data_IF_590427653035
#
_entry.id   IF_590427653035
#
_cell.length_a   1.000
_cell.length_b   1.000
_cell.length_c   1.000
_cell.angle_alpha   90.00
_cell.angle_beta   90.00
_cell.angle_gamma   90.00
#
_symmetry.space_group_name_H-M   'P 1'
#
loop_
_entity.id
_entity.type
_entity.pdbx_description
1 polymer ?
#
# COMPACT_ATOMS: atom_id res chain seq x y z
N UNK A 1 39.98 -7.80 18.59
CA UNK A 1 38.89 -7.87 19.56
C UNK A 1 39.49 -8.62 21.08
N UNK A 2 39.02 -7.99 22.24
CA UNK A 2 39.25 -8.48 23.27
C UNK A 2 38.30 -8.90 24.12
N UNK A 3 38.86 -10.62 23.98
CA UNK A 3 37.59 -11.38 24.11
C UNK A 3 36.93 -11.21 25.70
N UNK A 4 37.85 -10.83 26.70
CA UNK A 4 38.27 -11.18 28.29
C UNK A 4 37.22 -9.32 28.28
N UNK A 5 37.33 -8.84 27.63
CA UNK A 5 36.36 -7.43 27.41
C UNK A 5 34.85 -7.48 26.97
N UNK A 6 34.84 -8.36 26.19
CA UNK A 6 33.70 -7.79 24.99
C UNK A 6 32.56 -9.57 25.28
N UNK A 7 33.27 -10.53 25.43
CA UNK A 7 32.70 -11.58 25.66
C UNK A 7 33.25 -12.69 26.45
N UNK A 8 33.46 -12.50 27.45
CA UNK A 8 34.22 -13.47 28.81
C UNK A 8 33.74 -14.67 28.85
N UNK A 9 32.40 -14.80 28.60
CA UNK A 9 31.80 -16.18 28.63
C UNK A 9 32.05 -17.16 27.80
N UNK A 10 32.70 -16.97 26.47
CA UNK A 10 33.27 -17.39 25.37
C UNK A 10 34.78 -18.33 25.70
N UNK A 11 35.25 -17.87 26.95
CA UNK A 11 36.23 -18.81 27.39
C UNK A 11 36.28 -19.68 27.99
N UNK A 12 35.02 -19.80 28.56
CA UNK A 12 34.24 -21.07 29.13
C UNK A 12 34.09 -22.32 28.07
N UNK A 13 33.88 -22.04 27.00
CA UNK A 13 33.44 -23.17 26.16
C UNK A 13 34.91 -23.54 24.87
N UNK A 14 36.15 -22.90 25.06
CA UNK A 14 37.16 -23.43 24.18
C UNK A 14 38.13 -24.75 24.55
N UNK A 15 37.87 -25.36 23.54
CA UNK A 15 39.25 -26.43 24.06
C UNK A 15 40.42 -26.52 24.85
N UNK A 16 41.35 -26.90 24.90
CA UNK A 16 42.20 -26.74 25.96
C UNK A 16 43.39 -26.21 24.81
N UNK A 17 43.49 -27.00 23.65
CA UNK A 17 44.39 -26.61 22.42
C UNK A 17 44.17 -25.02 22.21
N UNK A 18 42.94 -24.77 22.06
CA UNK A 18 42.52 -23.27 21.78
C UNK A 18 42.74 -22.28 23.08
N UNK A 19 42.92 -22.74 24.01
CA UNK A 19 42.78 -21.75 25.32
C UNK A 19 44.17 -21.66 25.70
N UNK A 20 45.59 -22.41 25.26
CA UNK A 20 46.66 -22.30 25.29
C UNK A 20 47.17 -21.09 24.18
N UNK A 21 46.67 -21.20 22.69
CA UNK A 21 46.84 -20.35 21.94
C UNK A 21 46.36 -19.15 21.85
N UNK A 22 44.95 -19.15 22.94
CA UNK A 22 44.33 -18.07 23.30
C UNK A 22 45.14 -17.05 24.74
N UNK A 23 45.68 -17.48 25.44
CA UNK A 23 46.76 -17.08 26.75
C UNK A 23 47.91 -16.34 25.95
N UNK A 24 48.52 -17.27 25.37
CA UNK A 24 49.42 -16.84 24.43
C UNK A 24 49.72 -15.38 23.78
N UNK A 25 48.11 -15.42 23.17
CA UNK A 25 47.86 -13.93 22.50
C UNK A 25 47.04 -12.94 23.23
N UNK A 26 46.90 -13.27 25.06
CA UNK A 26 46.42 -12.46 25.69
C UNK A 26 44.32 -12.14 25.16
N UNK A 27 43.84 -13.13 24.77
CA UNK A 27 42.84 -13.03 24.47
C UNK A 27 42.21 -12.06 23.33
N UNK A 28 43.30 -11.82 22.85
CA UNK A 28 42.75 -10.85 21.36
C UNK A 28 43.14 -11.06 19.92
N UNK A 29 41.79 -11.38 19.69
CA UNK A 29 41.37 -11.60 17.99
C UNK A 29 41.94 -10.47 17.20
N UNK A 30 42.62 -10.17 16.62
CA UNK A 30 43.43 -9.83 15.54
C UNK A 30 42.08 -10.43 14.08
N UNK A 31 41.46 -9.36 13.65
CA UNK A 31 40.92 -9.58 12.55
C UNK A 31 41.47 -8.54 11.41
N UNK A 32 41.73 -9.14 10.20
CA UNK A 32 42.17 -8.72 8.93
C UNK A 32 40.77 -8.15 7.87
N UNK A 33 41.08 -7.13 6.84
CA UNK A 33 40.12 -6.85 5.78
C UNK A 33 39.76 -8.24 5.42
N UNK A 34 40.42 -9.22 5.05
CA UNK A 34 39.47 -10.42 4.43
C UNK A 34 38.42 -11.15 5.52
N UNK A 35 39.23 -11.28 6.41
CA UNK A 35 38.18 -12.02 7.97
C UNK A 35 36.85 -11.25 7.84
N UNK A 36 37.12 -9.46 8.23
CA UNK A 36 35.97 -8.89 7.98
C UNK A 36 34.75 -9.01 6.55
N UNK A 37 35.71 -8.93 6.21
CA UNK A 37 35.29 -9.02 4.62
C UNK A 37 34.50 -9.92 3.95
N UNK A 38 34.85 -11.65 4.65
CA UNK A 38 34.22 -12.59 4.55
C UNK A 38 33.11 -13.16 5.42
N UNK A 39 33.09 -12.78 6.82
CA UNK A 39 31.95 -12.67 7.60
C UNK A 39 30.60 -11.06 7.18
N UNK A 40 30.93 -10.77 6.08
CA UNK A 40 29.72 -9.71 5.68
C UNK A 40 29.70 -10.34 4.74
N UNK A 41 30.54 -10.61 3.53
CA UNK A 41 29.85 -11.10 2.21
C UNK A 41 28.87 -11.88 1.99
N UNK A 42 28.41 -13.15 2.66
CA UNK A 42 27.13 -13.62 2.67
C UNK A 42 25.43 -12.79 3.16
N UNK A 43 25.60 -11.80 3.76
CA UNK A 43 24.91 -11.12 4.28
C UNK A 43 24.44 -10.21 2.75
N UNK A 44 25.78 -9.28 2.65
CA UNK A 44 25.72 -8.39 1.67
C UNK A 44 25.41 -9.11 -0.11
N UNK A 45 25.63 -10.24 -0.44
CA UNK A 45 25.09 -11.30 -1.23
C UNK A 45 23.91 -11.50 -1.58
N UNK A 46 23.60 -11.52 -0.31
CA UNK A 46 21.85 -11.79 0.48
C UNK A 46 20.80 -10.96 -0.40
N UNK A 47 21.38 -9.79 0.46
CA UNK A 47 21.06 -8.22 0.04
C UNK A 47 20.68 -7.96 -1.35
N UNK A 48 21.91 -7.73 -2.25
CA UNK A 48 22.26 -7.87 -3.31
C UNK A 48 20.66 -8.86 -4.21
N UNK A 49 20.79 -9.91 -3.97
CA UNK A 49 20.32 -11.14 -4.60
C UNK A 49 18.24 -10.27 -4.50
N UNK A 50 18.65 -9.81 -3.06
CA UNK A 50 16.82 -9.44 -3.33
C UNK A 50 16.75 -8.50 -3.75
N UNK A 51 17.77 -7.17 -4.08
CA UNK A 51 17.15 -6.50 -5.01
C UNK A 51 17.54 -6.50 -6.60
N UNK A 52 18.19 -7.43 -6.87
CA UNK A 52 17.79 -7.95 -7.88
C UNK A 52 16.40 -8.50 -8.22
N UNK A 53 15.87 -9.65 -7.44
CA UNK A 53 14.22 -10.19 -7.49
C UNK A 53 13.58 -8.84 -7.50
N UNK A 54 13.91 -7.66 -6.56
CA UNK A 54 12.77 -6.60 -6.78
C UNK A 54 13.29 -5.58 -7.88
N UNK A 55 13.96 -5.65 -8.40
CA UNK A 55 14.41 -4.96 -10.05
C UNK A 55 13.48 -5.70 -10.99
N UNK A 56 13.77 -7.04 -11.03
CA UNK A 56 13.67 -7.53 -12.12
C UNK A 56 12.38 -7.73 -12.10
N UNK A 57 11.05 -8.07 -10.90
CA UNK A 57 10.01 -8.01 -11.04
C UNK A 57 9.26 -6.55 -11.23
N UNK A 58 9.65 -5.39 -11.01
CA UNK A 58 9.53 -4.28 -11.36
C UNK A 58 8.76 -4.29 -12.64
N UNK A 59 8.13 -3.71 -13.29
CA UNK A 59 7.36 -3.15 -14.87
C UNK A 59 8.13 -2.14 -15.30
N UNK A 60 8.40 -1.16 -14.40
CA UNK A 60 8.78 0.50 -14.41
C UNK A 60 10.58 0.29 -14.51
N UNK A 61 11.06 1.11 -14.51
CA UNK A 61 12.45 1.30 -14.33
C UNK A 61 12.68 2.38 -12.54
N UNK A 62 13.42 1.96 -12.42
CA UNK A 62 13.68 2.48 -11.27
C UNK A 62 14.38 3.31 -11.20
N UNK A 63 14.10 4.89 -11.02
CA UNK A 63 14.58 5.93 -10.98
C UNK A 63 15.74 6.22 -9.55
N UNK A 64 15.88 5.95 -8.53
CA UNK A 64 16.21 6.02 -7.34
C UNK A 64 16.16 4.81 -6.59
N UNK A 65 17.23 4.51 -5.67
CA UNK A 65 17.28 3.41 -4.52
C UNK A 65 18.19 4.64 -3.57
N UNK A 66 17.51 4.06 -2.81
CA UNK A 66 17.83 5.17 -1.57
C UNK A 66 18.06 4.35 -0.07
N UNK A 67 19.25 4.16 0.53
CA UNK A 67 20.27 3.37 1.27
C UNK A 67 19.55 3.66 2.93
N UNK A 68 18.65 3.04 3.12
CA UNK A 68 18.18 3.60 4.81
C UNK A 68 18.73 2.71 5.55
N UNK A 69 18.63 2.81 7.46
CA UNK A 69 19.19 2.18 8.36
C UNK A 69 20.16 2.48 8.66
N UNK A 70 21.16 1.54 9.85
CA UNK A 70 21.97 1.28 10.13
C UNK A 70 23.36 0.97 9.48
N UNK A 71 22.95 -0.40 8.73
CA UNK A 71 23.61 -0.81 7.79
C UNK A 71 23.82 -0.35 6.57
N UNK A 72 23.11 0.31 6.33
CA UNK A 72 23.24 1.57 5.20
C UNK A 72 24.57 2.18 4.88
N UNK A 73 24.48 2.58 6.23
CA UNK A 73 25.96 3.84 6.59
C UNK A 73 27.52 3.09 6.13
N UNK A 74 27.66 1.58 6.25
CA UNK A 74 28.56 0.62 5.52
C UNK A 74 29.02 0.76 4.30
N UNK A 75 30.27 1.30 3.98
CA UNK A 75 31.08 1.89 2.64
C UNK A 75 30.92 0.49 1.90
N UNK A 76 31.08 -0.47 2.50
CA UNK A 76 30.98 -1.52 1.91
C UNK A 76 30.05 -2.03 0.87
N UNK A 77 29.01 -1.93 1.55
CA UNK A 77 27.86 -2.35 1.30
C UNK A 77 26.91 -1.14 0.07
N UNK A 78 27.31 0.20 0.59
CA UNK A 78 27.25 0.98 -0.55
C UNK A 78 27.98 0.88 -1.48
N UNK A 79 29.11 0.36 -1.87
CA UNK A 79 30.50 0.37 -3.02
C UNK A 79 29.70 -1.03 -3.77
N UNK A 80 29.78 -2.27 -2.88
CA UNK A 80 28.92 -3.55 -3.61
C UNK A 80 27.53 -3.05 -4.33
N UNK A 81 26.73 -2.19 -3.50
CA UNK A 81 25.75 -2.09 -4.32
C UNK A 81 25.77 -1.21 -5.50
N UNK A 82 26.29 -0.12 -5.29
CA UNK A 82 26.95 0.35 -6.37
C UNK A 82 27.11 0.12 -7.41
N UNK A 83 28.33 -1.10 -7.72
CA UNK A 83 29.06 -1.58 -8.72
C UNK A 83 28.30 -2.47 -8.92
N UNK A 84 27.09 -3.10 -8.59
CA UNK A 84 25.98 -4.02 -9.15
C UNK A 84 24.83 -3.14 -10.05
N UNK A 85 24.27 -2.10 -9.53
CA UNK A 85 23.23 -1.87 -9.88
C UNK A 85 23.39 -0.09 -10.30
N UNK A 86 24.70 0.43 -10.62
CA UNK A 86 24.69 1.80 -10.99
C UNK A 86 24.05 2.05 -12.83
N UNK A 87 24.20 1.09 -13.26
CA UNK A 87 23.78 0.27 -14.54
C UNK A 87 22.10 0.21 -14.87
N UNK A 88 21.44 0.12 -14.14
CA UNK A 88 19.71 -0.12 -13.84
C UNK A 88 19.63 1.39 -13.39
N UNK A 89 20.13 1.81 -12.08
CA UNK A 89 19.53 3.08 -11.37
C UNK A 89 20.91 3.69 -11.17
N UNK A 90 19.85 4.91 -11.95
CA UNK A 90 21.56 6.18 -12.06
C UNK A 90 21.35 6.86 -10.40
N UNK A 91 20.58 6.90 -9.60
CA UNK A 91 20.84 7.72 -8.61
C UNK A 91 20.56 6.68 -7.76
N UNK A 92 21.77 5.84 -6.86
CA UNK A 92 22.06 5.32 -5.67
C UNK A 92 22.95 6.26 -4.46
N UNK A 93 21.92 6.41 -3.67
CA UNK A 93 22.33 7.36 -2.65
C UNK A 93 22.21 7.18 -1.00
N UNK A 94 22.49 7.38 0.02
CA UNK A 94 22.52 6.80 1.43
C UNK A 94 21.75 8.36 2.12
N UNK A 95 20.84 8.41 2.72
CA UNK A 95 20.47 9.68 2.99
C UNK A 95 21.56 10.16 4.48
N UNK A 96 21.37 11.34 4.62
CA UNK A 96 22.52 12.53 5.48
C UNK A 96 21.86 11.44 6.88
N UNK A 97 20.45 11.20 7.33
CA UNK A 97 20.30 10.19 8.63
C UNK A 97 19.77 9.33 8.42
N UNK A 98 20.23 8.03 8.02
CA UNK A 98 19.73 6.81 7.20
C UNK A 98 19.18 6.07 8.21
N UNK A 99 19.41 6.07 9.89
CA UNK A 99 18.58 5.63 10.76
C UNK A 99 17.26 6.58 10.93
N UNK A 100 17.66 7.61 11.19
CA UNK A 100 16.32 8.37 11.73
C UNK A 100 15.23 9.08 10.24
N UNK A 101 15.91 8.18 9.11
CA UNK A 101 15.25 8.39 7.76
C UNK A 101 13.61 7.86 7.59
N UNK A 102 13.35 6.63 7.87
CA UNK A 102 11.94 6.53 7.97
C UNK A 102 11.06 7.44 9.30
N UNK A 103 11.25 7.66 10.60
CA UNK A 103 10.64 8.36 11.32
C UNK A 103 10.74 9.74 11.56
N UNK A 104 11.99 10.14 10.38
CA UNK A 104 11.51 11.68 9.99
C UNK A 104 10.21 11.80 9.03
N UNK A 105 10.67 10.87 8.11
CA UNK A 105 9.74 10.69 7.00
C UNK A 105 8.23 11.08 7.28
N UNK A 106 7.71 9.91 8.63
CA UNK A 106 6.85 9.66 8.79
C UNK A 106 6.29 11.01 9.69
N UNK A 107 7.14 11.39 10.36
CA UNK A 107 6.93 12.86 11.10
C UNK A 107 6.59 13.97 9.98
N UNK A 108 7.37 14.33 8.99
CA UNK A 108 6.80 15.12 8.31
C UNK A 108 5.73 14.39 7.45
N UNK A 109 5.37 13.73 7.28
CA UNK A 109 4.04 13.40 6.26
C UNK A 109 2.69 13.78 7.82
N UNK A 110 2.67 13.31 8.85
CA UNK A 110 1.72 13.68 10.08
C UNK A 110 1.84 15.50 9.61
N UNK A 111 2.87 15.70 10.07
CA UNK A 111 2.92 17.43 10.26
C UNK A 111 2.33 18.13 8.80
N UNK A 112 2.41 17.68 7.64
CA UNK A 112 1.81 17.90 6.46
C UNK A 112 0.61 17.77 6.65
N UNK A 113 0.00 16.69 6.87
CA UNK A 113 -1.71 16.44 7.57
C UNK A 113 -2.27 17.42 8.07
N UNK A 114 -1.61 18.11 9.08
CA UNK A 114 -1.94 18.87 9.98
C UNK A 114 -1.85 20.17 9.61
N UNK A 115 -0.81 20.40 8.53
CA UNK A 115 -0.51 22.06 8.32
C UNK A 115 -1.60 22.46 7.19
N UNK A 116 -1.69 21.11 6.29
CA UNK A 116 -2.92 21.30 5.12
C UNK A 116 -4.64 21.35 5.76
N UNK A 117 -4.85 21.33 7.00
CA UNK A 117 -6.42 21.39 7.48
C UNK A 117 -6.72 22.70 6.66
N UNK A 118 -8.27 22.61 6.68
CA UNK A 118 -8.77 23.95 5.99
C UNK A 118 -8.89 25.32 7.08
N UNK A 119 -8.64 24.74 8.56
CA UNK A 119 -8.61 25.83 9.36
C UNK A 119 -7.42 26.38 9.67
N UNK A 120 -6.19 26.64 8.86
CA UNK A 120 -5.43 27.20 9.00
C UNK A 120 -4.91 28.24 7.99
N UNK A 121 -4.68 29.43 8.58
CA UNK A 121 -4.58 31.00 7.99
C UNK A 121 -3.45 30.95 6.58
N UNK A 122 -2.59 29.51 7.16
CA UNK A 122 -1.72 29.01 5.94
C UNK A 122 -1.64 27.78 5.92
N UNK A 123 -2.94 27.14 4.83
CA UNK A 123 -2.73 25.94 4.54
C UNK A 123 -1.72 25.55 3.57
N UNK A 124 -0.73 25.32 3.78
CA UNK A 124 0.10 24.49 3.14
C UNK A 124 -0.39 23.02 2.05
N UNK A 125 0.37 23.20 0.85
CA UNK A 125 0.63 22.55 -0.09
C UNK A 125 0.91 20.52 0.91
N UNK A 126 -0.26 19.68 0.88
CA UNK A 126 -0.24 18.17 1.49
C UNK A 126 0.62 17.94 0.67
N UNK A 127 1.97 16.82 1.14
CA UNK A 127 3.48 16.35 0.24
C UNK A 127 2.59 15.19 -0.72
N UNK A 128 1.54 14.14 -0.10
CA UNK A 128 1.51 14.11 -1.15
C UNK A 128 -0.32 14.42 -1.96
N UNK A 129 0.08 14.93 -2.81
CA UNK A 129 -1.33 15.31 -4.22
C UNK A 129 -2.02 14.36 -5.01
N UNK A 130 -1.17 13.27 -5.09
CA UNK A 130 -1.84 12.41 -5.99
C UNK A 130 -1.86 11.13 -5.61
N UNK A 131 -2.24 10.00 -6.10
CA UNK A 131 -2.48 8.62 -5.98
C UNK A 131 -2.58 7.74 -6.83
N UNK A 132 -1.74 6.45 -7.38
CA UNK A 132 -2.19 5.51 -8.36
C UNK A 132 -3.30 4.73 -7.89
N UNK A 133 -4.11 4.27 -7.91
CA UNK A 133 -5.34 3.71 -7.48
C UNK A 133 -4.82 1.87 -7.55
N UNK A 134 -4.93 1.36 -6.94
CA UNK A 134 -4.11 -0.24 -6.71
C UNK A 134 -4.93 -1.16 -7.55
N UNK A 135 -6.42 -0.82 -7.18
CA UNK A 135 -7.41 -1.50 -7.65
C UNK A 135 -8.30 -0.80 -8.55
N UNK A 136 -9.31 -1.59 -9.35
CA UNK A 136 -10.88 -1.15 -9.60
C UNK A 136 -11.79 -1.18 -8.53
N UNK A 137 -12.46 -0.26 -8.50
CA UNK A 137 -13.34 -0.10 -7.48
C UNK A 137 -14.89 0.25 -8.48
N UNK A 138 -15.97 -0.19 -7.53
CA UNK A 138 -17.23 -0.68 -8.16
C UNK A 138 -18.31 -0.73 -6.98
N UNK A 139 -19.79 -0.99 -7.41
CA UNK A 139 -21.26 -1.20 -6.97
C UNK A 139 -21.39 -2.72 -7.72
N UNK A 140 -21.98 -3.40 -6.69
CA UNK A 140 -22.96 -4.60 -7.47
C UNK A 140 -24.33 -4.28 -7.66
N UNK A 141 -24.80 -4.02 -9.01
CA UNK A 141 -25.07 -3.41 -9.88
C UNK A 141 -26.64 -4.41 -10.41
N UNK A 142 -27.80 -4.71 -10.60
CA UNK A 142 -28.27 -5.66 -10.90
C UNK A 142 -29.10 -5.59 -12.91
N UNK A 143 -28.99 -6.96 -13.15
CA UNK A 143 -29.49 -6.95 -14.87
C UNK A 143 -29.79 -6.08 -15.54
N UNK A 144 -29.57 -5.68 -16.75
CA UNK A 144 -30.38 -4.95 -17.94
C UNK A 144 -31.03 -5.66 -18.75
N UNK A 145 -31.59 -5.65 -19.77
CA UNK A 145 -32.18 -6.48 -21.00
C UNK A 145 -30.68 -6.11 -22.08
N UNK A 146 -31.17 -7.59 -22.20
CA UNK A 146 -29.38 -7.20 -23.32
C UNK A 146 -28.17 -8.96 -22.68
N UNK A 147 -28.26 -8.96 -21.17
CA UNK A 147 -27.13 -9.39 -20.44
C UNK A 147 -27.47 -11.16 -20.69
N UNK A 148 -26.66 -11.55 -20.89
CA UNK A 148 -26.06 -13.07 -21.19
C UNK A 148 -27.24 -14.14 -19.76
N UNK A 149 -28.21 -14.58 -20.62
CA UNK A 149 -29.06 -15.17 -20.00
C UNK A 149 -28.44 -16.38 -18.85
N UNK A 150 -26.96 -17.12 -19.53
CA UNK A 150 -26.35 -18.05 -18.67
C UNK A 150 -25.99 -17.43 -17.48
N UNK A 151 -25.85 -16.38 -17.34
CA UNK A 151 -25.22 -15.52 -16.09
C UNK A 151 -26.04 -15.78 -14.70
N UNK A 152 -27.60 -16.06 -15.37
CA UNK A 152 -28.80 -15.77 -14.47
C UNK A 152 -28.58 -16.69 -13.30
N UNK A 153 -28.54 -15.88 -12.29
CA UNK A 153 -28.29 -16.97 -10.70
C UNK A 153 -29.88 -18.08 -10.27
N UNK A 154 -30.02 -18.45 -9.47
CA UNK A 154 -31.05 -19.34 -9.03
C UNK A 154 -32.31 -19.02 -8.81
N UNK A 155 -32.05 -17.37 -8.23
CA UNK A 155 -32.69 -16.13 -7.67
C UNK A 155 -33.22 -15.29 -8.96
N UNK A 156 -32.97 -15.58 -10.45
CA UNK A 156 -33.61 -15.18 -11.53
C UNK A 156 -32.82 -13.48 -11.74
N UNK A 157 -31.58 -13.48 -11.34
CA UNK A 157 -31.01 -11.64 -11.33
C UNK A 157 -29.58 -12.35 -12.16
N UNK A 158 -28.75 -10.80 -12.40
CA UNK A 158 -27.45 -10.94 -12.85
C UNK A 158 -27.15 -10.18 -12.32
N UNK A 159 -25.91 -10.34 -11.33
CA UNK A 159 -25.19 -9.24 -10.27
C UNK A 159 -24.11 -9.07 -11.04
N UNK A 160 -24.16 -7.96 -11.94
CA UNK A 160 -23.15 -6.88 -12.57
C UNK A 160 -21.96 -6.49 -11.45
N UNK A 161 -20.81 -5.56 -12.05
CA UNK A 161 -20.09 -5.19 -11.50
C UNK A 161 -19.86 -3.72 -12.16
N UNK A 162 -20.46 -2.16 -11.11
CA UNK A 162 -20.38 -1.28 -11.73
C UNK A 162 -18.83 -0.65 -11.71
N UNK A 163 -18.19 -0.53 -12.78
CA UNK A 163 -16.92 0.19 -12.16
C UNK A 163 -16.98 1.48 -12.02
N UNK A 164 -16.47 2.40 -10.99
CA UNK A 164 -16.72 3.81 -10.32
C UNK A 164 -15.29 3.98 -10.91
N UNK A 165 -14.06 3.56 -10.20
CA UNK A 165 -12.47 4.08 -10.96
C UNK A 165 -11.58 2.83 -11.10
N UNK A 166 -10.70 2.80 -12.00
CA UNK A 166 -10.15 1.92 -12.54
C UNK A 166 -8.83 2.23 -11.72
N UNK A 167 -8.17 0.58 -11.83
CA UNK A 167 -6.93 0.72 -11.28
C UNK A 167 -5.69 1.01 -12.11
N UNK A 168 -5.08 2.09 -11.67
CA UNK A 168 -4.16 2.68 -13.00
C UNK A 168 -3.91 4.35 -12.77
N UNK A 169 -5.65 4.37 -12.92
CA UNK A 169 -5.83 5.75 -12.41
C UNK A 169 -5.29 6.98 -11.34
N UNK A 170 -4.76 7.81 -11.83
CA UNK A 170 -3.94 8.88 -11.10
C UNK A 170 -5.49 9.86 -10.65
N UNK A 171 -5.43 9.52 -9.25
CA UNK A 171 -6.83 10.67 -8.49
C UNK A 171 -5.75 11.30 -7.40
N UNK A 172 -6.18 12.63 -7.67
CA UNK A 172 -6.55 13.91 -6.86
C UNK A 172 -7.00 13.72 -4.87
N UNK A 173 -6.28 14.26 -4.36
CA UNK A 173 -6.92 13.82 -2.79
C UNK A 173 -8.47 14.43 -2.83
N UNK A 174 -9.47 13.75 -2.08
CA UNK A 174 -10.88 14.13 -2.74
C UNK A 174 -11.55 14.12 -3.82
N UNK A 175 -10.61 13.52 -4.63
CA UNK A 175 -11.85 13.18 -6.24
C UNK A 175 -12.36 12.25 -6.12
N UNK A 176 -13.85 12.75 -6.26
CA UNK A 176 -14.96 11.67 -6.79
C UNK A 176 -15.49 11.29 -7.77
N UNK A 177 -15.41 9.53 -7.78
CA UNK A 177 -16.36 9.58 -8.51
C UNK A 177 -17.65 8.74 -8.56
N UNK A 178 -18.85 9.64 -9.24
CA UNK A 178 -20.10 9.23 -9.01
C UNK A 178 -20.67 8.54 -10.39
N UNK A 179 -22.02 8.01 -10.06
CA UNK A 179 -23.13 7.16 -11.06
C UNK A 179 -24.30 7.40 -10.35
N UNK A 180 -24.75 7.74 -11.07
CA UNK A 180 -26.93 8.10 -11.28
C UNK A 180 -27.09 6.67 -10.66
N UNK A 181 -28.16 6.05 -9.56
CA UNK A 181 -28.76 4.59 -9.10
C UNK A 181 -29.95 5.15 -8.89
N UNK A 182 -30.52 3.92 -9.59
CA UNK A 182 -32.24 4.14 -9.34
C UNK A 182 -32.26 2.68 -8.85
N UNK A 183 -34.01 2.35 -8.01
CA UNK A 183 -34.32 1.78 -7.15
C UNK A 183 -34.70 0.46 -8.37
N UNK A 184 -34.74 -0.26 -7.94
CA UNK A 184 -35.26 -1.69 -8.95
C UNK A 184 -36.54 -1.81 -9.12
N UNK A 185 -37.13 -1.41 -8.37
CA UNK A 185 -38.80 -1.30 -8.03
C UNK A 185 -39.18 0.16 -7.37
N UNK A 186 -40.26 0.23 -7.86
CA UNK A 186 -41.25 1.68 -7.25
C UNK A 186 -41.35 1.83 -5.82
N UNK A 187 -41.68 0.32 -5.34
CA UNK A 187 -41.85 0.45 -4.25
C UNK A 187 -40.44 0.15 -3.22
N UNK A 188 -39.63 -0.47 -3.69
CA UNK A 188 -38.33 -0.16 -2.67
C UNK A 188 -38.29 0.59 -1.77
N UNK A 189 -38.16 0.60 -0.58
CA UNK A 189 -37.97 1.69 0.60
C UNK A 189 -36.46 1.55 1.12
N UNK A 190 -35.66 0.70 0.74
CA UNK A 190 -34.28 0.94 1.02
C UNK A 190 -33.11 0.30 -0.15
N UNK A 191 -32.20 0.60 -0.28
CA UNK A 191 -30.84 0.40 -1.46
C UNK A 191 -29.74 -0.62 -0.17
N UNK A 192 -29.41 -1.44 -0.30
CA UNK A 192 -28.26 -2.04 0.13
C UNK A 192 -26.73 -1.51 -0.72
N UNK A 193 -26.18 -0.51 -0.97
CA UNK A 193 -24.96 -0.44 -1.73
C UNK A 193 -23.79 -1.47 -1.66
N UNK A 194 -23.68 -3.02 -2.46
CA UNK A 194 -22.81 -4.04 -2.06
C UNK A 194 -21.45 -2.98 -2.99
N UNK A 195 -20.50 -3.04 -1.85
CA UNK A 195 -18.73 -2.37 -2.63
C UNK A 195 -17.89 -3.45 -3.00
N UNK A 196 -17.35 -3.38 -3.97
CA UNK A 196 -16.25 -4.38 -4.35
C UNK A 196 -15.32 -4.03 -4.65
N UNK A 197 -13.91 -4.54 -5.01
CA UNK A 197 -12.76 -4.18 -5.70
C UNK A 197 -12.31 -5.61 -6.57
N UNK A 198 -11.26 -5.57 -7.25
CA UNK A 198 -10.54 -6.22 -7.71
C UNK A 198 -9.05 -5.74 -8.55
N UNK A 199 -8.38 -6.62 -8.32
CA UNK A 199 -7.06 -6.01 -8.97
C UNK A 199 -6.66 -6.04 -10.47
N UNK A 200 -7.91 -6.70 -10.94
CA UNK A 200 -7.88 -6.77 -12.62
C UNK A 200 -8.59 -5.27 -13.11
N UNK A 201 -7.95 -4.42 -14.14
CA UNK A 201 -7.93 -3.33 -14.80
C UNK A 201 -9.56 -3.17 -14.97
N UNK A 202 -10.30 -4.11 -15.62
CA UNK A 202 -11.66 -4.24 -16.13
C UNK A 202 -11.95 -5.76 -15.42
N UNK A 203 -13.12 -5.30 -14.89
CA UNK A 203 -14.61 -6.56 -14.54
C UNK A 203 -15.83 -6.35 -15.06
N UNK A 204 -16.33 -6.88 -15.01
CA UNK A 204 -17.85 -6.72 -15.71
C UNK A 204 -19.17 -7.81 -14.64
N UNK A 205 -18.20 -9.04 -13.85
CA UNK A 205 -19.48 -9.23 -13.00
C UNK A 205 -18.79 -9.27 -11.46
N UNK A 206 -19.70 -9.30 -10.77
CA UNK A 206 -19.31 -9.58 -8.90
C UNK A 206 -19.21 -10.93 -9.06
N UNK A 207 -18.81 -12.18 -9.52
CA UNK A 207 -18.19 -13.05 -8.91
C UNK A 207 -17.12 -13.84 -9.96
N UNK A 208 -16.48 -13.08 -10.84
CA UNK A 208 -15.19 -12.98 -11.34
C UNK A 208 -14.27 -12.89 -10.53
N UNK A 209 -13.10 -14.16 -10.72
CA UNK A 209 -11.81 -14.54 -10.18
C UNK A 209 -10.90 -12.80 -9.99
N UNK A 210 -11.05 -13.37 -8.52
CA UNK A 210 -10.14 -11.91 -7.86
C UNK A 210 -11.38 -10.74 -7.65
N UNK A 211 -12.44 -10.98 -7.68
CA UNK A 211 -13.13 -10.10 -7.15
C UNK A 211 -13.39 -9.86 -5.63
N UNK A 212 -13.73 -9.24 -4.76
CA UNK A 212 -13.90 -9.01 -3.54
C UNK A 212 -14.61 -8.00 -2.75
N UNK A 213 -15.51 -8.46 -1.68
CA UNK A 213 -16.76 -7.19 -1.35
C UNK A 213 -15.74 -6.64 -0.63
N UNK A 214 -15.57 -5.37 -0.21
CA UNK A 214 -15.48 -4.38 0.85
C UNK A 214 -16.43 -3.81 1.51
N UNK A 215 -17.19 -3.64 1.73
CA UNK A 215 -18.55 -3.15 2.31
C UNK A 215 -19.66 -2.87 1.66
N UNK A 216 -20.69 -2.75 2.64
CA UNK A 216 -22.22 -2.13 2.15
C UNK A 216 -22.07 -1.27 2.76
N UNK A 217 -23.16 -0.54 1.76
CA UNK A 217 -23.80 1.09 2.73
C UNK A 217 -24.95 0.80 2.16
N UNK A 218 -25.90 0.43 3.35
CA UNK A 218 -27.63 0.49 3.27
C UNK A 218 -27.88 1.80 3.34
N UNK A 219 -29.17 2.34 2.40
CA UNK A 219 -29.45 3.76 3.19
C UNK A 219 -31.29 3.82 2.53
N UNK A 220 -31.96 4.14 3.58
CA UNK A 220 -33.43 4.23 3.37
C UNK A 220 -33.78 5.11 2.06
N UNK A 221 -35.39 5.28 1.76
CA UNK A 221 -35.80 5.35 0.56
C UNK A 221 -36.99 5.95 1.59
N UNK A 222 -37.62 6.44 1.90
CA UNK A 222 -39.21 6.79 2.37
C UNK A 222 -39.77 7.19 1.04
N UNK A 223 -39.37 7.81 0.62
CA UNK A 223 -39.77 8.34 -0.50
C UNK A 223 -40.60 7.36 -1.85
N UNK A 224 -41.11 6.63 -1.52
CA UNK A 224 -42.10 4.92 -2.24
C UNK A 224 -43.24 6.01 -3.00
N UNK A 225 -44.03 6.66 -2.85
CA UNK A 225 -44.40 7.09 -3.51
C UNK A 225 -44.51 8.29 -4.57
N UNK A 226 -43.24 8.60 -4.85
CA UNK A 226 -42.26 9.04 -6.13
C UNK A 226 -41.77 8.08 -7.04
N UNK A 227 -42.27 8.75 -8.62
CA UNK A 227 -42.09 7.49 -9.33
C UNK A 227 -40.70 7.40 -9.75
N UNK A 228 -39.55 8.62 -9.79
CA UNK A 228 -38.73 8.60 -10.20
C UNK A 228 -37.41 9.41 -9.31
N UNK A 229 -36.79 8.10 -8.40
CA UNK A 229 -35.77 8.25 -7.45
C UNK A 229 -34.62 8.43 -7.50
N UNK A 230 -33.52 9.04 -8.02
CA UNK A 230 -32.59 9.37 -8.26
C UNK A 230 -31.81 9.25 -6.84
N UNK A 231 -30.76 8.50 -6.69
CA UNK A 231 -29.42 8.41 -6.21
C UNK A 231 -28.28 8.70 -6.55
N UNK A 232 -27.59 9.37 -6.04
CA UNK A 232 -26.30 9.90 -6.37
C UNK A 232 -25.54 8.98 -5.73
N UNK A 233 -24.36 8.23 -6.02
CA UNK A 233 -24.06 7.31 -5.51
C UNK A 233 -22.18 8.09 -6.03
N UNK A 234 -21.91 7.84 -4.50
CA UNK A 234 -20.25 8.32 -5.15
C UNK A 234 -19.00 7.39 -4.04
N UNK A 235 -18.22 7.65 -4.69
CA UNK A 235 -16.53 6.83 -4.21
C UNK A 235 -15.33 8.12 -3.82
N UNK A 236 -15.50 8.78 -2.84
CA UNK A 236 -14.09 9.83 -2.77
C UNK A 236 -13.05 9.27 -2.24
N UNK A 237 -12.11 9.47 -2.89
CA UNK A 237 -10.39 9.39 -2.68
C UNK A 237 -10.18 9.98 -1.70
N UNK A 238 -10.00 9.67 -0.23
CA UNK A 238 -9.57 10.66 0.69
C UNK A 238 -7.77 10.67 1.07
N UNK A 239 -7.23 11.56 2.07
CA UNK A 239 -5.85 11.38 2.74
C UNK A 239 -5.59 9.67 2.87
N UNK A 240 -6.35 8.76 3.35
CA UNK A 240 -5.87 7.80 3.67
C UNK A 240 -7.27 6.26 3.82
N UNK A 241 -8.11 7.39 3.45
CA UNK A 241 -9.42 6.72 3.14
C UNK A 241 -10.44 6.70 2.09
N UNK A 242 -11.02 5.76 1.65
CA UNK A 242 -12.26 5.80 0.85
C UNK A 242 -13.50 6.14 1.20
N UNK A 243 -14.47 6.82 1.18
CA UNK A 243 -15.61 7.40 1.49
C UNK A 243 -16.85 6.89 0.46
N UNK A 244 -17.62 5.87 0.43
CA UNK A 244 -18.19 5.56 -0.56
C UNK A 244 -20.06 6.33 0.41
N UNK A 245 -20.63 7.50 -0.49
CA UNK A 245 -21.36 8.49 -0.41
C UNK A 245 -23.20 7.53 -1.34
N UNK A 246 -23.55 8.38 -0.31
CA UNK A 246 -25.39 8.05 -1.03
C UNK A 246 -26.07 9.42 -0.75
N UNK A 247 -26.70 10.43 -2.06
CA UNK A 247 -27.31 11.14 -2.06
C UNK A 247 -28.53 11.03 -2.22
N UNK A 248 -29.59 10.83 -2.02
CA UNK A 248 -31.06 10.90 -2.27
C UNK A 248 -31.13 12.42 -2.82
N UNK A 249 -31.56 12.18 -4.39
CA UNK A 249 -31.20 13.66 -5.19
C UNK A 249 -33.13 14.22 -4.90
N UNK A 250 -33.55 13.64 -4.12
CA UNK A 250 -35.51 14.07 -4.59
C UNK A 250 -35.34 14.75 -2.88
N UNK A 251 -34.82 14.40 -1.78
CA UNK A 251 -35.26 14.68 -0.45
C UNK A 251 -33.63 15.41 0.12
N UNK A 252 -32.66 15.01 -0.34
CA UNK A 252 -31.32 15.39 0.22
C UNK A 252 -31.02 14.55 0.76
N UNK A 253 -31.42 13.86 1.75
CA UNK A 253 -30.86 12.99 2.11
C UNK A 253 -29.35 12.27 1.76
N UNK A 254 -28.67 12.08 2.70
CA UNK A 254 -27.25 11.64 2.47
C UNK A 254 -26.77 10.69 4.01
N UNK A 255 -26.32 10.28 2.96
CA UNK A 255 -25.37 8.94 3.71
C UNK A 255 -24.10 8.52 3.56
N UNK A 256 -22.91 7.77 4.47
CA UNK A 256 -22.04 8.05 4.03
C UNK A 256 -21.29 6.83 4.75
N UNK A 257 -20.69 5.94 4.38
CA UNK A 257 -19.37 5.09 5.54
C UNK A 257 -17.54 5.13 5.06
N UNK A 258 -17.13 5.20 5.61
CA UNK A 258 -15.52 5.15 5.71
C UNK A 258 -15.26 3.64 5.17
N UNK A 259 -14.46 3.38 4.10
CA UNK A 259 -14.22 1.82 3.88
C UNK A 259 -13.28 1.79 4.01
N UNK A 260 -12.89 0.64 5.37
CA UNK A 260 -11.60 0.17 5.86
C UNK A 260 -11.23 -0.75 5.24
N UNK A 261 -9.58 -0.40 4.54
CA UNK A 261 -8.70 -1.38 4.11
C UNK A 261 -7.66 -1.77 5.44
N UNK A 262 -7.85 -3.27 5.85
CA UNK A 262 -7.11 -3.94 6.10
C UNK A 262 -5.67 -3.87 5.34
N UNK A 263 -4.96 -2.76 5.83
CA UNK A 263 -3.64 -2.97 5.00
C UNK A 263 -2.53 -4.14 5.84
#
# INVERSE_FOLDING_TARGET
MDIEDVVPVVMQYVTEEVQEKMEENDWVIEFGYDDIKSMFDSVVGRIIKMIHMQLDNNRETCSAMLLVGGLSQSKYLQERIKQEFQHRVKNISVPLQPIAAISRGAALYGLSMINSAPNFENSHKFVINERVLKYTYGISHVWKKGDPIERRRSNGRIHKFLSLAQRGTVVEINQEFTSMIFPISSTQSAVDFLIYFTAKYSAQYIDEDGMEKLESLLISLPDVHYGRRPILFGLTFGRMEITASAKNQLNGQNYQTTLKFDI
#
